data_IF_799877983669
#
_entry.id   IF_799877983669
#
_cell.length_a   1.000
_cell.length_b   1.000
_cell.length_c   1.000
_cell.angle_alpha   90.00
_cell.angle_beta   90.00
_cell.angle_gamma   90.00
#
_symmetry.space_group_name_H-M   'P 1'
#
loop_
_entity.id
_entity.type
_entity.pdbx_description
1 polymer ?
#
# COMPACT_ATOMS: atom_id res chain seq x y z
N UNK A 1 4.18 32.11 100.98
CA UNK A 1 4.43 31.30 99.73
C UNK A 1 4.30 31.67 98.74
N UNK A 2 5.05 32.19 97.84
CA UNK A 2 4.66 33.09 96.33
C UNK A 2 4.53 31.82 95.22
N UNK A 3 3.98 31.17 94.56
CA UNK A 3 4.54 30.75 93.90
C UNK A 3 4.37 31.26 92.36
N UNK A 4 5.27 31.46 91.93
CA UNK A 4 6.53 31.79 90.90
C UNK A 4 5.69 31.44 88.83
N UNK A 5 4.46 31.88 89.00
CA UNK A 5 3.73 31.57 87.63
C UNK A 5 4.54 31.48 86.20
N UNK A 6 5.48 32.40 86.62
CA UNK A 6 6.29 32.52 85.40
C UNK A 6 6.92 31.97 84.31
N UNK A 7 7.24 30.93 84.90
CA UNK A 7 8.49 29.42 84.35
C UNK A 7 7.36 28.56 83.83
N UNK A 8 6.36 28.64 83.92
CA UNK A 8 5.18 27.29 83.92
C UNK A 8 4.91 27.72 82.07
N UNK A 9 4.29 29.07 82.17
CA UNK A 9 3.80 29.70 80.71
C UNK A 9 5.10 29.63 79.98
N UNK A 10 6.38 29.62 80.38
CA UNK A 10 7.39 29.63 79.16
C UNK A 10 7.94 28.31 78.68
N UNK A 11 7.30 27.17 79.81
CA UNK A 11 7.45 26.15 79.36
C UNK A 11 6.25 25.88 78.19
N UNK A 12 5.00 26.29 78.47
CA UNK A 12 4.05 25.38 77.68
C UNK A 12 4.24 26.21 76.46
N UNK A 13 4.71 27.85 76.36
CA UNK A 13 4.96 27.56 75.29
C UNK A 13 6.01 27.49 74.12
N UNK A 14 7.16 26.78 74.82
CA UNK A 14 8.10 26.42 73.65
C UNK A 14 7.52 24.90 73.15
N UNK A 15 6.42 24.12 74.07
CA UNK A 15 6.19 22.97 73.54
C UNK A 15 5.27 23.34 72.43
N UNK A 16 4.21 23.95 72.75
CA UNK A 16 3.04 24.56 71.48
C UNK A 16 3.55 25.12 70.13
N UNK A 17 5.10 26.07 70.30
CA UNK A 17 5.66 25.99 69.11
C UNK A 17 6.47 24.61 68.42
N UNK A 18 6.92 24.57 69.36
CA UNK A 18 7.49 22.91 68.75
C UNK A 18 6.63 21.90 67.91
N UNK A 19 5.22 21.58 68.66
CA UNK A 19 4.44 21.04 67.65
C UNK A 19 3.80 21.40 66.63
N UNK A 20 3.49 22.61 66.86
CA UNK A 20 3.06 23.93 65.71
C UNK A 20 4.11 23.77 64.42
N UNK A 21 5.67 23.74 64.23
CA UNK A 21 6.92 23.40 63.89
C UNK A 21 6.79 22.19 63.07
N UNK A 22 6.55 20.96 63.91
CA UNK A 22 6.52 19.70 63.56
C UNK A 22 5.32 19.31 62.54
N UNK A 23 4.02 19.95 62.37
CA UNK A 23 3.00 19.64 61.34
C UNK A 23 3.24 20.21 60.05
N UNK A 24 4.29 21.37 60.03
CA UNK A 24 4.12 21.80 58.44
C UNK A 24 5.18 20.89 57.76
N UNK A 25 5.99 20.28 58.49
CA UNK A 25 7.20 19.71 58.11
C UNK A 25 6.44 18.45 57.40
N UNK A 26 5.34 17.89 57.93
CA UNK A 26 4.69 16.15 57.47
C UNK A 26 3.40 16.59 56.32
N UNK A 27 3.29 18.19 55.40
CA UNK A 27 2.85 18.27 54.05
C UNK A 27 3.64 17.66 53.36
N UNK A 28 4.18 16.25 53.24
CA UNK A 28 5.06 15.95 51.99
C UNK A 28 4.73 16.27 50.67
N UNK A 29 5.38 16.89 50.31
CA UNK A 29 4.97 17.66 48.70
C UNK A 29 5.77 16.29 47.86
N UNK A 30 4.34 15.57 47.64
CA UNK A 30 4.65 14.29 47.01
C UNK A 30 4.79 15.26 44.88
N UNK A 31 6.04 15.04 45.37
CA UNK A 31 6.58 15.41 43.74
C UNK A 31 6.03 13.96 43.17
N UNK A 32 5.24 14.67 41.83
CA UNK A 32 5.08 13.43 41.27
C UNK A 32 6.50 13.31 40.57
N UNK A 33 6.25 12.28 40.49
CA UNK A 33 7.72 11.10 39.50
C UNK A 33 7.44 11.63 38.29
N UNK A 34 7.73 12.16 37.33
CA UNK A 34 7.81 12.23 36.45
C UNK A 34 8.52 10.80 35.73
N UNK A 35 6.96 10.18 35.24
CA UNK A 35 7.30 9.22 34.09
C UNK A 35 7.64 9.10 32.20
N UNK A 36 8.54 8.83 31.73
CA UNK A 36 8.99 9.01 30.91
C UNK A 36 7.84 7.74 29.31
N UNK A 37 7.21 8.09 28.73
CA UNK A 37 6.25 7.67 27.99
C UNK A 37 7.37 7.75 26.86
N UNK A 38 7.30 6.84 26.17
CA UNK A 38 8.24 5.86 25.11
C UNK A 38 7.62 6.33 23.73
N UNK A 39 7.89 7.37 23.11
CA UNK A 39 6.90 7.62 21.46
C UNK A 39 7.49 6.78 20.51
N UNK A 40 7.12 5.60 19.86
CA UNK A 40 7.64 5.14 18.69
C UNK A 40 7.29 5.55 17.38
N UNK A 41 7.65 6.08 17.00
CA UNK A 41 7.41 6.29 15.26
C UNK A 41 7.92 5.69 14.02
N UNK A 42 7.61 5.14 13.06
CA UNK A 42 8.13 4.61 12.35
C UNK A 42 7.51 4.99 11.11
N UNK A 43 8.57 5.69 10.10
CA UNK A 43 8.31 6.19 8.82
C UNK A 43 8.23 5.20 7.94
N UNK A 44 7.36 5.03 6.88
CA UNK A 44 7.55 4.07 5.63
C UNK A 44 8.52 5.11 4.35
N UNK A 45 8.73 4.36 3.79
CA UNK A 45 9.16 4.80 2.23
C UNK A 45 7.64 4.81 1.62
N UNK A 46 7.60 5.59 0.48
CA UNK A 46 6.21 5.30 -0.46
C UNK A 46 6.52 4.13 -1.28
N UNK A 47 5.33 3.82 -2.23
CA UNK A 47 5.16 2.99 -3.14
C UNK A 47 6.05 3.96 -3.93
N UNK A 48 7.20 3.02 -5.13
CA UNK A 48 7.46 3.51 -5.90
C UNK A 48 7.22 2.07 -7.18
N UNK A 49 6.57 2.76 -8.67
CA UNK A 49 6.10 2.08 -9.64
C UNK A 49 6.84 2.77 -10.98
N UNK A 50 7.60 1.73 -11.87
CA UNK A 50 7.89 1.89 -13.34
C UNK A 50 7.60 0.99 -13.58
N UNK A 51 7.18 1.24 -15.10
CA UNK A 51 6.67 0.88 -15.86
C UNK A 51 8.44 0.16 -17.22
N UNK A 52 8.64 -0.77 -17.20
CA UNK A 52 9.79 -1.21 -17.98
C UNK A 52 8.98 -1.87 -19.52
N UNK A 53 7.65 -2.59 -19.48
CA UNK A 53 7.28 -2.99 -20.72
C UNK A 53 6.04 -2.67 -21.01
N UNK A 54 5.49 -2.12 -22.16
CA UNK A 54 4.24 -2.06 -21.92
C UNK A 54 3.49 -3.20 -22.85
N UNK A 55 2.31 -3.58 -22.28
CA UNK A 55 1.07 -4.43 -22.47
C UNK A 55 0.69 -4.43 -24.40
N UNK A 56 1.08 -5.47 -24.75
CA UNK A 56 1.02 -5.38 -26.51
C UNK A 56 0.72 -6.53 -26.74
N UNK A 57 -0.35 -6.41 -27.39
CA UNK A 57 -1.51 -7.72 -28.66
C UNK A 57 -0.77 -7.67 -29.85
N UNK A 58 0.00 -6.66 -30.65
CA UNK A 58 0.51 -7.22 -31.68
C UNK A 58 0.11 -7.14 -33.13
N UNK A 59 0.29 -7.33 -33.93
CA UNK A 59 -0.72 -6.65 -35.33
C UNK A 59 -2.00 -8.05 -35.16
N UNK A 60 -3.27 -7.24 -35.14
CA UNK A 60 -4.71 -8.31 -35.18
C UNK A 60 -5.13 -7.79 -36.83
N UNK A 61 -5.66 -8.70 -37.15
CA UNK A 61 -6.58 -8.96 -38.64
C UNK A 61 -7.60 -7.68 -38.18
N UNK A 62 -7.48 -7.02 -39.73
CA UNK A 62 -8.54 -6.36 -40.40
C UNK A 62 -9.94 -6.71 -40.13
N UNK A 63 -10.06 -8.37 -40.61
CA UNK A 63 -11.13 -9.02 -40.93
C UNK A 63 -11.64 -9.93 -39.65
N UNK A 64 -10.53 -9.57 -38.46
CA UNK A 64 -11.54 -9.85 -37.00
C UNK A 64 -12.78 -9.62 -36.72
N UNK A 65 -13.45 -10.91 -36.12
CA UNK A 65 -14.92 -10.30 -36.08
C UNK A 65 -14.99 -9.48 -34.74
N UNK A 66 -16.67 -9.13 -34.53
CA UNK A 66 -16.80 -8.49 -33.39
C UNK A 66 -17.14 -10.07 -32.13
N UNK A 67 -15.94 -9.65 -30.98
CA UNK A 67 -16.47 -10.55 -29.75
C UNK A 67 -15.33 -11.92 -30.42
N UNK A 68 -14.33 -11.56 -31.29
CA UNK A 68 -12.69 -12.28 -31.04
C UNK A 68 -11.88 -11.93 -29.89
N UNK A 69 -11.69 -12.46 -29.59
CA UNK A 69 -10.57 -12.19 -28.27
C UNK A 69 -9.28 -12.69 -28.31
N UNK A 70 -8.17 -11.59 -28.14
CA UNK A 70 -6.89 -11.97 -27.78
C UNK A 70 -6.72 -11.91 -26.10
N UNK A 71 -6.08 -13.34 -25.81
CA UNK A 71 -5.46 -12.86 -24.58
C UNK A 71 -3.80 -13.09 -24.22
N UNK A 72 -3.12 -12.37 -23.86
CA UNK A 72 -2.06 -12.12 -23.55
C UNK A 72 -1.52 -12.65 -21.55
N UNK A 73 -1.32 -13.76 -21.91
CA UNK A 73 -0.84 -14.38 -19.95
C UNK A 73 0.67 -13.49 -19.81
N UNK A 74 0.45 -13.49 -18.45
CA UNK A 74 1.41 -12.37 -17.59
C UNK A 74 2.87 -13.09 -18.35
N UNK A 75 3.32 -14.31 -18.41
CA UNK A 75 4.69 -15.36 -19.20
C UNK A 75 4.91 -14.75 -20.51
N UNK A 76 3.90 -13.74 -21.10
CA UNK A 76 4.13 -13.80 -22.74
C UNK A 76 3.71 -14.48 -23.59
N UNK A 77 3.42 -15.56 -23.14
CA UNK A 77 2.04 -16.50 -24.06
C UNK A 77 0.94 -15.80 -24.38
N UNK A 78 0.32 -16.27 -25.54
CA UNK A 78 -0.70 -15.42 -25.90
C UNK A 78 -1.79 -16.66 -26.58
N UNK A 79 -3.25 -16.62 -26.31
CA UNK A 79 -3.92 -17.61 -27.02
C UNK A 79 -5.09 -16.40 -27.45
N UNK A 80 -5.84 -17.02 -28.92
CA UNK A 80 -6.88 -16.41 -29.46
C UNK A 80 -8.34 -17.21 -29.47
N UNK A 81 -9.12 -16.66 -29.82
CA UNK A 81 -10.54 -17.10 -29.47
C UNK A 81 -10.77 -18.01 -31.00
N UNK A 82 -10.26 -16.95 -32.30
CA UNK A 82 -10.37 -17.62 -33.37
C UNK A 82 -8.65 -17.66 -33.89
N UNK A 83 -8.24 -18.75 -34.78
CA UNK A 83 -7.29 -18.67 -35.41
C UNK A 83 -6.83 -17.78 -36.74
N UNK A 84 -5.71 -17.00 -36.30
CA UNK A 84 -4.98 -16.05 -37.20
C UNK A 84 -5.81 -14.50 -37.08
N UNK A 85 -6.78 -14.33 -35.75
CA UNK A 85 -6.78 -13.02 -35.63
C UNK A 85 -5.37 -12.16 -35.01
N UNK A 86 -4.41 -13.22 -34.64
CA UNK A 86 -3.15 -12.00 -34.78
C UNK A 86 -2.43 -12.54 -35.82
N UNK A 87 -1.64 -11.73 -36.86
CA UNK A 87 -1.13 -11.41 -37.61
C UNK A 87 0.44 -11.44 -37.62
N UNK A 88 0.99 -11.18 -36.35
CA UNK A 88 2.03 -10.72 -36.56
C UNK A 88 2.78 -9.58 -35.50
N UNK A 89 4.07 -8.82 -35.08
CA UNK A 89 3.94 -7.76 -34.39
C UNK A 89 4.43 -9.06 -33.01
N UNK A 90 4.86 -7.69 -31.74
CA UNK A 90 5.03 -8.59 -30.48
C UNK A 90 3.84 -8.89 -30.00
N UNK A 91 3.92 -9.32 -28.89
CA UNK A 91 2.95 -9.89 -27.52
C UNK A 91 4.01 -9.96 -26.93
N UNK A 92 3.54 -9.47 -25.59
CA UNK A 92 4.17 -9.13 -24.31
C UNK A 92 3.58 -8.22 -23.83
N UNK A 93 3.03 -9.35 -22.23
CA UNK A 93 2.54 -8.86 -20.94
C UNK A 93 3.07 -7.10 -20.56
N UNK A 94 2.42 -6.52 -19.74
CA UNK A 94 3.20 -5.34 -19.18
C UNK A 94 4.27 -5.90 -18.00
N UNK A 95 5.50 -5.58 -18.11
CA UNK A 95 5.84 -5.66 -17.18
C UNK A 95 6.59 -4.45 -16.27
N UNK A 96 6.53 -4.22 -14.72
CA UNK A 96 6.27 -3.25 -13.96
C UNK A 96 7.31 -3.52 -12.53
N UNK A 97 8.05 -2.64 -12.01
CA UNK A 97 8.75 -2.70 -10.86
C UNK A 97 8.30 -1.94 -10.27
N UNK A 98 7.50 -2.72 -8.77
CA UNK A 98 6.98 -1.85 -7.77
C UNK A 98 8.49 -1.90 -6.84
N UNK A 99 8.35 -0.84 -6.00
CA UNK A 99 9.61 -0.83 -4.53
C UNK A 99 8.61 0.03 -3.71
N UNK A 100 8.65 -1.05 -2.54
CA UNK A 100 8.09 -0.74 -1.50
C UNK A 100 8.79 -1.60 -0.03
N UNK A 101 8.86 -1.35 0.74
CA UNK A 101 9.62 -2.01 1.95
C UNK A 101 9.13 -3.76 1.85
N UNK A 102 10.65 -4.21 2.37
CA UNK A 102 10.08 -5.80 2.31
C UNK A 102 9.21 -6.29 3.57
N UNK A 103 8.69 -7.23 3.52
CA UNK A 103 7.96 -7.68 3.87
C UNK A 103 6.55 -6.81 4.05
N UNK A 104 6.26 -6.15 3.21
CA UNK A 104 5.06 -5.08 3.39
C UNK A 104 3.69 -5.54 2.93
N UNK A 105 2.14 -5.76 3.34
CA UNK A 105 1.27 -6.34 2.85
C UNK A 105 1.14 -4.75 1.89
N UNK A 106 0.79 -5.27 0.33
CA UNK A 106 -0.06 -4.24 -0.54
C UNK A 106 -1.07 -4.56 -1.45
N UNK A 107 -1.67 -3.99 -2.09
CA UNK A 107 -2.31 -4.64 -3.11
C UNK A 107 -2.23 -3.66 -4.11
N UNK A 108 -2.18 -4.46 -5.45
CA UNK A 108 -2.42 -4.06 -6.85
C UNK A 108 -3.60 -4.00 -7.56
N UNK A 109 -4.05 -2.86 -8.15
CA UNK A 109 -5.38 -2.80 -8.67
C UNK A 109 -5.10 -2.12 -10.30
N UNK A 110 -5.50 -2.76 -11.09
CA UNK A 110 -5.45 -2.32 -12.03
C UNK A 110 -7.33 -1.65 -12.67
N UNK A 111 -6.45 -0.24 -13.16
CA UNK A 111 -8.08 0.57 -13.00
C UNK A 111 -8.04 1.60 -14.40
N UNK A 112 -9.02 2.42 -14.54
CA UNK A 112 -9.17 3.24 -15.67
C UNK A 112 -8.65 2.68 -17.02
N UNK A 113 -9.67 2.13 -17.19
CA UNK A 113 -9.25 1.21 -18.36
C UNK A 113 -9.70 1.83 -19.36
N UNK A 114 -9.13 2.39 -20.70
CA UNK A 114 -9.34 2.91 -21.53
C UNK A 114 -10.34 2.00 -22.83
N UNK A 115 -10.72 2.95 -23.42
CA UNK A 115 -11.68 1.50 -24.96
C UNK A 115 -10.83 2.03 -26.13
N UNK A 116 -9.77 1.41 -26.95
CA UNK A 116 -10.28 1.34 -28.46
C UNK A 116 -11.31 1.59 -29.18
N UNK A 117 -10.65 2.45 -30.17
CA UNK A 117 -12.00 2.43 -31.36
C UNK A 117 -13.07 1.31 -31.80
N UNK A 118 -11.63 -0.08 -31.74
CA UNK A 118 -12.16 -1.62 -32.24
C UNK A 118 -12.16 -2.38 -31.53
N UNK A 119 -11.72 -2.36 -30.03
CA UNK A 119 -11.77 -3.33 -29.05
C UNK A 119 -11.94 -2.57 -27.84
N UNK A 120 -12.23 -3.54 -26.80
CA UNK A 120 -11.94 -3.53 -25.23
C UNK A 120 -11.28 -4.58 -24.72
N UNK A 121 -10.75 -3.91 -23.35
CA UNK A 121 -9.56 -4.58 -23.01
C UNK A 121 -10.40 -5.11 -21.23
N UNK A 122 -9.98 -6.56 -20.51
CA UNK A 122 -10.77 -6.83 -19.32
C UNK A 122 -10.21 -7.70 -19.49
N UNK A 123 -10.20 -8.39 -18.31
CA UNK A 123 -9.98 -10.00 -17.63
C UNK A 123 -8.63 -9.77 -17.32
N UNK A 124 -7.95 -8.72 -16.56
CA UNK A 124 -6.73 -8.59 -16.12
C UNK A 124 -6.29 -9.76 -15.24
N UNK A 125 -4.72 -9.82 -15.63
CA UNK A 125 -4.67 -10.84 -14.58
C UNK A 125 -2.64 -10.30 -13.88
N UNK A 126 -2.32 -10.43 -12.89
CA UNK A 126 -1.37 -10.24 -12.49
C UNK A 126 -0.63 -10.98 -11.65
N UNK A 127 0.83 -10.88 -11.93
CA UNK A 127 1.68 -12.15 -11.67
C UNK A 127 2.51 -11.42 -10.69
N UNK A 128 3.12 -11.31 -9.33
CA UNK A 128 4.02 -10.84 -9.02
C UNK A 128 5.22 -11.57 -8.63
N UNK A 129 6.52 -11.31 -9.01
CA UNK A 129 7.79 -11.93 -9.11
C UNK A 129 7.69 -13.62 -9.68
N UNK A 130 6.57 -13.88 -10.91
CA UNK A 130 6.97 -14.93 -11.34
C UNK A 130 5.81 -15.63 -10.37
N UNK A 131 5.04 -15.11 -9.70
CA UNK A 131 4.17 -16.52 -9.10
C UNK A 131 2.61 -17.00 -9.68
N UNK A 132 1.78 -16.77 -8.84
CA UNK A 132 0.43 -17.57 -9.13
C UNK A 132 0.00 -16.10 -9.80
N UNK A 133 -0.90 -16.17 -11.15
CA UNK A 133 -1.72 -15.34 -11.66
C UNK A 133 -2.69 -15.41 -10.96
N UNK A 134 -3.45 -13.76 -10.91
CA UNK A 134 -4.35 -13.46 -9.60
C UNK A 134 -4.54 -12.74 -10.69
N UNK A 135 -6.57 -12.45 -10.31
CA UNK A 135 -7.05 -11.59 -11.49
C UNK A 135 -7.11 -9.90 -10.44
N UNK A 136 -6.39 -8.84 -11.54
CA UNK A 136 -6.13 -7.64 -10.57
C UNK A 136 -6.91 -6.67 -11.57
N UNK A 137 -8.12 -6.94 -12.32
CA UNK A 137 -9.44 -5.84 -12.22
C UNK A 137 -10.21 -5.75 -10.77
N UNK A 138 -9.74 -6.09 -9.80
CA UNK A 138 -10.71 -6.07 -8.56
C UNK A 138 -8.85 -6.32 -7.42
N UNK A 139 -8.99 -5.45 -6.35
CA UNK A 139 -7.91 -5.65 -5.39
C UNK A 139 -7.03 -6.74 -5.42
N UNK A 140 -5.85 -7.30 -5.63
CA UNK A 140 -4.80 -8.13 -5.78
C UNK A 140 -3.83 -8.36 -4.84
N UNK A 141 -4.16 -8.79 -3.47
CA UNK A 141 -3.11 -8.57 -2.02
C UNK A 141 -2.27 -9.23 -1.84
N UNK A 142 -1.32 -9.10 -1.71
CA UNK A 142 0.21 -9.51 -1.37
C UNK A 142 0.87 -8.81 -0.43
N UNK A 143 2.07 -9.94 0.14
CA UNK A 143 2.87 -9.51 1.23
C UNK A 143 4.07 -9.55 0.11
N UNK A 144 4.90 -8.11 -0.01
CA UNK A 144 6.13 -8.29 -0.49
C UNK A 144 6.99 -9.06 0.06
N UNK A 145 8.17 -9.91 -0.86
CA UNK A 145 8.87 -10.72 -0.69
C UNK A 145 10.09 -9.63 0.54
N UNK A 146 10.81 -10.49 0.63
CA UNK A 146 12.58 -10.07 1.45
C UNK A 146 12.99 -8.72 0.31
N UNK A 147 12.64 -8.86 -0.92
CA UNK A 147 13.24 -7.80 -1.73
C UNK A 147 12.71 -6.57 -1.33
N UNK A 148 13.42 -5.43 -1.71
CA UNK A 148 12.57 -3.96 -1.38
C UNK A 148 12.20 -3.05 -3.08
N UNK A 149 12.21 -4.72 -3.74
CA UNK A 149 11.75 -4.34 -5.05
C UNK A 149 11.28 -5.59 -5.65
N UNK A 150 10.03 -5.50 -6.26
CA UNK A 150 9.64 -6.90 -7.25
C UNK A 150 9.04 -6.66 -8.45
N UNK A 151 9.22 -7.46 -9.31
CA UNK A 151 8.44 -7.41 -10.86
C UNK A 151 7.20 -7.96 -10.51
N UNK A 152 6.11 -7.36 -11.31
CA UNK A 152 5.02 -7.65 -11.85
C UNK A 152 4.63 -7.67 -13.46
N UNK A 153 4.21 -8.49 -13.98
CA UNK A 153 3.88 -8.44 -14.97
C UNK A 153 2.01 -8.86 -15.05
N UNK A 154 1.26 -8.18 -16.03
CA UNK A 154 0.10 -8.01 -16.45
C UNK A 154 -0.45 -8.52 -17.80
N UNK A 155 -1.02 -9.31 -17.70
CA UNK A 155 -1.48 -9.73 -18.76
C UNK A 155 -2.93 -9.39 -19.00
N UNK A 156 -3.82 -9.21 -19.91
CA UNK A 156 -5.35 -8.94 -19.96
C UNK A 156 -5.99 -9.62 -21.62
N UNK A 157 -7.16 -9.56 -21.95
CA UNK A 157 -8.13 -9.89 -22.71
C UNK A 157 -8.00 -8.68 -23.46
N UNK A 158 -7.77 -9.03 -24.48
CA UNK A 158 -8.78 -7.58 -25.91
C UNK A 158 -9.65 -8.59 -26.23
N UNK A 159 -11.14 -7.84 -26.31
CA UNK A 159 -12.30 -8.38 -27.42
C UNK A 159 -12.57 -7.42 -28.58
N UNK A 160 -12.53 -8.33 -29.45
CA UNK A 160 -12.17 -7.15 -30.88
C UNK A 160 -14.06 -6.34 -30.96
N UNK A 161 -14.54 -5.06 -31.05
CA UNK A 161 -15.56 -4.54 -31.39
C UNK A 161 -15.84 -4.01 -32.71
N UNK A 162 -16.98 -3.98 -33.45
CA UNK A 162 -17.11 -3.33 -34.40
C UNK A 162 -16.33 -4.01 -35.65
N UNK A 163 -16.04 -3.52 -36.46
CA UNK A 163 -15.18 -3.44 -38.17
C UNK A 163 -13.79 -2.98 -37.62
N UNK A 164 -12.71 -3.80 -37.62
CA UNK A 164 -11.39 -2.70 -37.62
C UNK A 164 -11.12 -2.33 -39.31
N UNK A 165 -10.41 -1.06 -38.80
CA UNK A 165 -9.83 -0.65 -39.70
C UNK A 165 -8.16 -0.48 -40.11
N UNK A 166 -7.19 -0.69 -40.89
CA UNK A 166 -5.79 -0.94 -40.55
C UNK A 166 -5.29 0.79 -40.55
N UNK A 167 -5.12 1.18 -39.07
CA UNK A 167 -5.09 2.28 -38.24
C UNK A 167 -4.36 1.49 -37.05
N UNK A 168 -3.55 2.21 -36.36
CA UNK A 168 -2.94 2.02 -35.06
C UNK A 168 -4.05 2.78 -33.96
N UNK A 169 -4.54 1.81 -32.97
CA UNK A 169 -5.90 1.79 -32.04
C UNK A 169 -4.42 1.80 -31.17
N UNK A 170 -4.60 2.70 -30.00
CA UNK A 170 -4.08 2.69 -28.41
C UNK A 170 -4.65 3.17 -27.55
N UNK A 171 -5.02 2.82 -26.65
CA UNK A 171 -5.39 2.77 -25.18
C UNK A 171 -4.56 2.82 -24.02
N UNK A 172 -4.71 2.99 -22.35
CA UNK A 172 -4.14 2.97 -21.91
C UNK A 172 -5.00 2.19 -20.75
N UNK A 173 -4.55 2.08 -19.25
CA UNK A 173 -4.87 1.74 -18.20
C UNK A 173 -4.14 2.08 -17.00
N UNK A 174 -4.77 1.80 -15.80
CA UNK A 174 -3.85 2.84 -14.68
C UNK A 174 -3.64 1.58 -13.95
N UNK A 175 -2.40 1.24 -13.36
CA UNK A 175 -2.10 0.47 -12.16
C UNK A 175 -1.60 1.30 -10.56
N UNK A 176 -2.77 0.86 -9.81
CA UNK A 176 -2.56 1.55 -8.76
C UNK A 176 -2.15 0.33 -7.76
N UNK A 177 -1.22 1.19 -6.96
CA UNK A 177 -0.50 0.28 -5.84
C UNK A 177 -0.34 0.64 -4.52
N UNK A 178 -0.95 -0.02 -3.57
CA UNK A 178 -1.53 1.05 -2.08
C UNK A 178 -1.14 0.13 -0.99
N UNK A 179 -0.71 0.02 0.41
CA UNK A 179 -0.23 -0.05 1.03
C UNK A 179 -1.63 -1.05 1.89
N UNK A 180 -1.74 -1.94 2.56
CA UNK A 180 -3.24 -2.70 3.38
C UNK A 180 -2.27 -2.48 4.67
#
# INVERSE_FOLDING_TARGET
MIINTSNWMKRFAAIAGSALMGLILATGIYAANPESVPVNVEWIAPVALTTNTALQFGKLDVNASAADTVTINTDDTYSESVANTVVGGTQTAADLTITVPASTTISILVDNIGTGTYYTLGTFMCSYEGGTDTACDAAYNLTSAAAASGAVEIGATLTVVGTPTAVADNTTFDVTVTYQ
#
